data_IF_214404104065
#
_entry.id   IF_214404104065
#
_cell.length_a   1.000
_cell.length_b   1.000
_cell.length_c   1.000
_cell.angle_alpha   90.00
_cell.angle_beta   90.00
_cell.angle_gamma   90.00
#
_symmetry.space_group_name_H-M   'P 1'
#
loop_
_entity.id
_entity.type
_entity.pdbx_description
1 polymer ?
#
# COMPACT_ATOMS: atom_id res chain seq x y z
N UNK A 1 11.88 -22.80 -2.55
CA UNK A 1 10.62 -21.49 -3.89
C UNK A 1 11.13 -20.81 -4.62
N UNK A 2 11.15 -21.54 -5.79
CA UNK A 2 11.41 -20.45 -7.15
C UNK A 2 10.61 -19.78 -7.89
N UNK A 3 9.51 -21.14 -8.34
CA UNK A 3 8.06 -20.51 -8.82
C UNK A 3 6.91 -19.70 -8.13
N UNK A 4 6.56 -18.80 -8.34
CA UNK A 4 6.00 -17.88 -7.45
C UNK A 4 6.53 -16.86 -6.60
N UNK A 5 7.63 -16.64 -6.67
CA UNK A 5 8.06 -15.39 -5.40
C UNK A 5 7.98 -13.96 -6.53
N UNK A 6 7.49 -13.51 -6.11
CA UNK A 6 6.58 -12.04 -6.51
C UNK A 6 8.39 -11.08 -7.27
N UNK A 7 9.63 -11.42 -6.31
CA UNK A 7 10.49 -10.81 -6.87
C UNK A 7 11.45 -11.43 -8.03
N UNK A 8 11.24 -12.57 -8.04
CA UNK A 8 11.99 -13.55 -9.25
C UNK A 8 10.63 -13.00 -10.43
N UNK A 9 9.52 -13.27 -10.42
CA UNK A 9 8.38 -12.61 -11.36
C UNK A 9 8.84 -11.38 -11.53
N UNK A 10 8.84 -10.57 -10.94
CA UNK A 10 9.20 -8.61 -11.26
C UNK A 10 10.65 -8.56 -12.37
N UNK A 11 11.58 -9.82 -11.62
CA UNK A 11 12.96 -9.86 -12.63
C UNK A 11 13.07 -10.37 -13.48
N UNK A 12 12.19 -11.42 -13.96
CA UNK A 12 11.68 -12.20 -15.07
C UNK A 12 11.23 -11.14 -15.99
N UNK A 13 9.89 -10.13 -15.37
CA UNK A 13 9.01 -9.42 -16.21
C UNK A 13 10.00 -7.96 -16.73
N UNK A 14 11.55 -7.73 -15.75
CA UNK A 14 12.32 -6.37 -16.30
C UNK A 14 12.74 -6.99 -17.31
N UNK A 15 13.85 -8.29 -17.50
CA UNK A 15 14.55 -9.05 -18.63
C UNK A 15 13.60 -8.56 -19.74
N UNK A 16 12.72 -9.37 -19.75
CA UNK A 16 11.11 -9.33 -20.47
C UNK A 16 11.03 -8.29 -21.46
N UNK A 17 10.78 -6.87 -20.59
CA UNK A 17 10.74 -5.71 -20.56
C UNK A 17 11.77 -5.02 -21.62
N UNK A 18 13.11 -5.32 -21.41
CA UNK A 18 14.53 -5.04 -21.94
C UNK A 18 14.60 -5.94 -22.82
N UNK A 19 13.99 -6.79 -23.42
CA UNK A 19 14.25 -7.42 -24.74
C UNK A 19 13.18 -7.31 -25.73
N UNK A 20 12.07 -7.53 -25.30
CA UNK A 20 10.71 -7.19 -25.82
C UNK A 20 10.73 -5.43 -26.48
N UNK A 21 10.25 -4.78 -25.34
CA UNK A 21 10.07 -3.13 -26.02
C UNK A 21 11.56 -2.18 -26.02
N UNK A 22 12.93 -3.42 -25.26
CA UNK A 22 14.25 -2.43 -25.87
C UNK A 22 14.19 -3.02 -27.12
N UNK A 23 15.31 -4.11 -26.87
CA UNK A 23 16.82 -4.81 -28.01
C UNK A 23 15.52 -5.11 -29.28
N UNK A 24 14.12 -5.83 -28.97
CA UNK A 24 13.82 -6.63 -30.34
C UNK A 24 13.14 -5.71 -30.91
N UNK A 25 12.59 -3.84 -30.43
CA UNK A 25 12.34 -2.98 -31.44
C UNK A 25 13.64 -1.77 -31.71
N UNK A 26 14.97 -3.03 -31.91
CA UNK A 26 15.79 -2.13 -32.33
C UNK A 26 16.36 -0.62 -31.54
N UNK A 27 15.68 -0.49 -30.61
CA UNK A 27 16.29 0.92 -29.44
C UNK A 27 17.87 0.23 -28.89
N UNK A 28 18.60 1.54 -28.93
CA UNK A 28 19.98 1.42 -28.72
C UNK A 28 20.51 1.28 -27.59
N UNK A 29 21.71 0.63 -26.86
CA UNK A 29 21.80 0.35 -25.79
C UNK A 29 21.60 1.08 -24.94
N UNK A 30 22.60 2.41 -25.74
CA UNK A 30 22.83 3.69 -24.93
C UNK A 30 21.29 4.35 -24.21
N UNK A 31 20.46 3.94 -25.27
CA UNK A 31 18.93 4.95 -24.92
C UNK A 31 18.61 3.73 -24.26
N UNK A 32 18.13 2.31 -23.82
CA UNK A 32 17.88 1.63 -22.81
C UNK A 32 18.51 2.15 -21.56
N UNK A 33 19.82 2.24 -21.23
CA UNK A 33 20.34 2.98 -19.94
C UNK A 33 19.62 3.90 -19.70
N UNK A 34 19.84 5.21 -20.52
CA UNK A 34 19.18 6.73 -20.31
C UNK A 34 17.73 6.23 -19.88
N UNK A 35 17.27 5.40 -20.14
CA UNK A 35 15.38 5.11 -19.46
C UNK A 35 15.65 4.68 -18.36
N UNK A 36 16.58 3.38 -18.23
CA UNK A 36 16.61 3.02 -16.81
C UNK A 36 17.42 4.13 -15.72
N UNK A 37 18.18 4.88 -16.14
CA UNK A 37 18.86 5.80 -15.06
C UNK A 37 17.80 6.71 -14.78
N UNK A 38 16.47 7.40 -15.83
CA UNK A 38 15.74 8.34 -15.25
C UNK A 38 14.21 8.04 -15.05
N UNK A 39 14.88 6.27 -14.78
CA UNK A 39 13.55 5.62 -14.25
C UNK A 39 13.96 5.39 -12.46
N UNK A 40 15.10 5.40 -12.00
CA UNK A 40 15.91 5.37 -10.83
C UNK A 40 15.32 6.14 -9.97
N UNK A 41 15.21 7.50 -10.35
CA UNK A 41 14.69 9.06 -9.68
C UNK A 41 13.47 8.82 -8.93
N UNK A 42 12.11 8.53 -9.78
CA UNK A 42 11.07 8.75 -9.03
C UNK A 42 10.73 7.50 -8.11
N UNK A 43 11.78 6.07 -8.49
CA UNK A 43 12.00 5.04 -7.40
C UNK A 43 13.08 5.37 -6.38
N UNK A 44 13.57 6.34 -6.39
CA UNK A 44 14.31 6.38 -5.09
C UNK A 44 13.50 6.86 -3.83
N UNK A 45 12.22 7.79 -4.16
CA UNK A 45 11.24 7.98 -2.95
C UNK A 45 10.90 7.10 -2.91
N UNK A 46 10.25 6.34 -3.62
CA UNK A 46 9.73 5.31 -2.89
C UNK A 46 10.25 4.14 -2.52
N UNK A 47 11.81 3.75 -2.63
CA UNK A 47 12.59 3.22 -1.73
C UNK A 47 12.92 3.57 -0.34
N UNK A 48 12.84 4.75 -0.21
CA UNK A 48 13.31 5.68 1.22
C UNK A 48 12.07 5.50 1.80
N UNK A 49 10.58 5.71 1.53
CA UNK A 49 9.30 5.65 1.92
C UNK A 49 9.28 4.22 2.54
N UNK A 50 9.45 3.29 1.86
CA UNK A 50 9.35 1.70 1.82
C UNK A 50 10.23 1.04 2.97
N UNK A 51 11.85 1.73 3.13
CA UNK A 51 12.66 1.24 3.98
C UNK A 51 12.34 2.00 5.26
N UNK A 52 12.03 3.29 5.56
CA UNK A 52 11.30 4.04 6.29
C UNK A 52 10.63 3.19 7.34
N UNK A 53 9.26 2.78 6.74
CA UNK A 53 8.48 2.26 7.16
C UNK A 53 8.88 0.86 7.58
N UNK A 54 9.58 -0.05 6.89
CA UNK A 54 10.10 -0.89 7.45
C UNK A 54 10.28 -0.64 8.89
N UNK A 55 11.74 0.23 8.89
CA UNK A 55 12.26 1.03 9.98
C UNK A 55 11.22 1.18 11.34
N UNK A 56 9.74 2.02 11.21
CA UNK A 56 8.87 2.04 11.83
C UNK A 56 8.06 0.89 11.99
N UNK A 57 7.96 0.29 11.41
CA UNK A 57 7.10 -1.57 11.54
C UNK A 57 8.24 -2.27 12.74
N UNK A 58 9.65 -1.94 12.34
CA UNK A 58 10.18 -2.89 13.74
C UNK A 58 10.22 -2.13 14.88
N UNK A 59 10.46 -1.00 15.13
CA UNK A 59 9.83 -0.25 16.46
C UNK A 59 8.48 -0.45 16.74
N UNK A 60 7.10 -0.41 15.99
CA UNK A 60 5.49 -0.64 16.40
C UNK A 60 5.98 -2.16 16.98
N UNK A 61 6.59 -3.05 16.67
CA UNK A 61 6.87 -4.53 17.09
C UNK A 61 7.78 -4.20 18.43
N UNK A 62 9.05 -3.90 18.16
CA UNK A 62 9.51 -3.78 19.68
C UNK A 62 8.86 -3.12 20.66
N UNK A 63 8.54 -2.00 20.16
CA UNK A 63 7.34 -0.97 21.23
C UNK A 63 6.33 -1.58 21.92
N UNK A 64 5.66 -2.74 21.69
CA UNK A 64 5.01 -3.65 22.05
C UNK A 64 2.90 -3.14 21.71
N UNK A 65 3.45 -2.14 20.31
CA UNK A 65 2.38 -1.93 20.26
C UNK A 65 0.84 -3.01 19.28
N UNK A 66 1.59 -4.14 18.61
CA UNK A 66 1.15 -4.86 18.14
C UNK A 66 0.18 -5.47 19.31
N UNK A 67 0.87 -5.78 20.41
CA UNK A 67 0.45 -6.60 21.26
C UNK A 67 -0.72 -5.93 22.71
N UNK A 68 -0.87 -4.71 22.45
CA UNK A 68 -1.66 -3.70 22.70
C UNK A 68 -3.16 -3.71 22.27
N UNK A 69 -2.46 -3.69 20.27
CA UNK A 69 -4.06 -3.38 19.80
C UNK A 69 -4.20 -4.91 19.73
N UNK A 70 -3.73 -6.02 19.75
CA UNK A 70 -4.41 -7.70 20.03
C UNK A 70 -5.24 -7.71 21.04
N UNK A 71 -4.55 -7.11 22.26
CA UNK A 71 -5.66 -7.28 23.50
C UNK A 71 -6.27 -6.39 23.28
N UNK A 72 -6.69 -5.06 22.47
CA UNK A 72 -7.89 -4.18 22.84
C UNK A 72 -8.21 -4.72 21.58
N UNK A 73 -8.38 -5.35 20.30
CA UNK A 73 -9.31 -6.77 19.93
C UNK A 73 -9.72 -7.52 20.54
N UNK A 74 -9.19 -7.99 21.28
CA UNK A 74 -9.58 -9.41 22.19
C UNK A 74 -10.91 -8.97 22.91
N UNK A 75 -10.73 -7.30 23.83
CA UNK A 75 -11.78 -7.17 24.16
C UNK A 75 -12.68 -6.70 23.66
N UNK A 76 -12.79 -5.92 22.73
CA UNK A 76 -13.73 -5.13 21.21
C UNK A 76 -14.27 -6.24 21.02
N UNK A 77 -14.23 -7.49 20.37
CA UNK A 77 -14.73 -8.39 19.44
C UNK A 77 -14.43 -7.62 18.30
N UNK A 78 -13.47 -6.93 17.90
CA UNK A 78 -13.94 -6.41 16.52
C UNK A 78 -12.98 -7.12 15.57
N UNK A 79 -13.64 -7.24 14.66
CA UNK A 79 -12.83 -8.46 13.52
C UNK A 79 -12.04 -8.13 12.98
N UNK A 80 -11.08 -8.95 12.27
CA UNK A 80 -9.21 -8.33 11.90
C UNK A 80 -9.63 -7.52 10.62
N UNK A 81 -10.58 -7.97 9.93
CA UNK A 81 -10.39 -7.07 8.82
C UNK A 81 -10.79 -6.01 9.06
N UNK A 82 -11.87 -5.55 9.86
CA UNK A 82 -11.94 -4.15 10.36
C UNK A 82 -10.83 -3.73 11.08
N UNK A 83 -10.41 -4.12 11.93
CA UNK A 83 -8.39 -4.05 12.51
C UNK A 83 -7.91 -3.48 11.42
N UNK A 84 -7.21 -4.26 10.46
CA UNK A 84 -6.45 -4.19 9.67
C UNK A 84 -7.01 -2.91 8.44
N UNK A 85 -8.26 -2.99 7.99
CA UNK A 85 -8.65 -1.50 7.50
C UNK A 85 -8.23 0.02 8.13
N UNK A 86 -8.61 0.23 9.62
CA UNK A 86 -8.86 1.24 10.29
C UNK A 86 -7.05 1.12 10.72
N UNK A 87 -6.39 0.87 10.87
CA UNK A 87 -5.11 0.62 10.81
C UNK A 87 -4.45 1.27 10.00
N UNK A 88 -4.73 0.89 8.42
CA UNK A 88 -4.28 1.60 7.84
C UNK A 88 -4.36 2.79 7.17
N UNK A 89 -5.61 2.91 7.87
CA UNK A 89 -6.27 4.31 7.56
C UNK A 89 -5.76 5.43 8.58
N UNK A 90 -5.85 5.08 9.59
CA UNK A 90 -5.20 5.82 10.71
C UNK A 90 -3.57 6.13 9.68
N UNK A 91 -2.98 5.12 9.66
CA UNK A 91 -1.20 5.26 9.32
C UNK A 91 -1.71 6.83 7.67
N UNK A 92 -2.28 5.86 6.86
CA UNK A 92 -2.63 6.93 5.61
C UNK A 92 -2.27 8.26 6.12
N UNK A 93 -4.05 8.52 7.18
CA UNK A 93 -3.89 9.94 7.28
C UNK A 93 -2.92 10.38 7.57
N UNK A 94 -1.73 9.74 8.62
CA UNK A 94 -0.95 10.46 9.27
C UNK A 94 0.62 10.65 8.53
N UNK A 95 0.80 9.60 7.66
CA UNK A 95 1.75 9.46 6.90
C UNK A 95 1.81 10.17 5.06
N UNK A 96 0.44 9.99 4.88
CA UNK A 96 0.78 10.54 3.36
C UNK A 96 0.74 9.89 1.89
N UNK A 97 1.59 8.37 2.40
CA UNK A 97 2.09 7.48 1.63
C UNK A 97 0.95 6.08 1.56
N UNK A 98 0.50 5.85 0.57
CA UNK A 98 -0.42 4.81 0.48
C UNK A 98 0.28 3.02 0.61
N UNK A 99 1.70 3.17 0.49
CA UNK A 99 3.06 1.67 0.16
C UNK A 99 3.15 2.00 1.95
N UNK A 100 3.49 3.37 2.35
CA UNK A 100 3.78 2.94 3.70
C UNK A 100 2.82 2.39 4.53
N UNK A 101 1.74 3.22 4.55
CA UNK A 101 0.72 2.54 5.01
C UNK A 101 -0.18 1.37 5.01
N UNK A 102 0.14 0.52 4.01
CA UNK A 102 -0.05 -0.54 3.70
C UNK A 102 0.91 -1.04 4.36
N UNK A 103 1.94 -1.13 4.04
CA UNK A 103 3.70 -1.72 4.71
C UNK A 103 3.67 -2.01 6.12
N UNK A 104 3.58 -1.08 7.06
CA UNK A 104 3.58 -0.74 8.11
C UNK A 104 1.99 -1.14 9.25
N UNK A 105 0.82 -0.84 8.30
CA UNK A 105 -0.29 -1.95 8.67
C UNK A 105 -0.26 -3.33 8.88
N UNK A 106 0.55 -3.92 7.47
CA UNK A 106 0.35 -5.37 7.44
C UNK A 106 1.75 -5.69 8.70
N UNK A 107 2.49 -5.06 8.56
CA UNK A 107 3.35 -5.06 10.11
C UNK A 107 2.75 -5.23 11.39
N UNK A 108 2.12 -4.58 11.57
CA UNK A 108 1.06 -4.24 12.89
C UNK A 108 0.43 -5.96 12.94
N UNK A 109 -0.78 -5.84 11.89
CA UNK A 109 -2.09 -6.65 12.05
C UNK A 109 -1.58 -8.28 11.77
N UNK A 110 -0.04 -8.65 11.21
CA UNK A 110 0.63 -9.82 10.84
C UNK A 110 0.78 -10.65 12.30
N UNK A 111 1.19 -10.18 12.82
CA UNK A 111 1.26 -10.93 14.60
C UNK A 111 0.10 -10.72 15.25
N UNK A 112 -0.97 -9.46 15.55
CA UNK A 112 -2.54 -10.13 15.57
C UNK A 112 -3.13 -11.29 15.64
N UNK A 113 -3.25 -11.43 14.34
CA UNK A 113 -3.91 -12.48 13.21
C UNK A 113 -3.75 -13.85 13.57
N UNK A 114 -1.97 -14.19 13.90
CA UNK A 114 -1.29 -15.51 14.05
C UNK A 114 -2.12 -15.82 15.26
N UNK A 115 -2.50 -15.57 16.11
CA UNK A 115 -3.52 -16.33 17.42
C UNK A 115 -5.00 -16.28 16.81
N UNK A 116 -5.66 -16.17 15.66
CA UNK A 116 -6.74 -16.12 15.81
C UNK A 116 -7.11 -17.28 14.38
N UNK A 117 -8.03 -17.54 14.76
CA UNK A 117 -8.68 -18.89 13.85
C UNK A 117 -9.99 -18.42 13.25
N UNK A 118 -9.80 -18.71 11.29
CA UNK A 118 -10.61 -18.29 10.74
C UNK A 118 -10.91 -17.17 9.97
N UNK A 119 -9.49 -16.52 10.85
CA UNK A 119 -9.36 -15.48 9.67
C UNK A 119 -9.19 -15.51 8.14
N UNK A 120 -9.70 -14.69 6.92
CA UNK A 120 -9.55 -14.78 5.49
C UNK A 120 -8.17 -14.03 5.49
N UNK A 121 -7.06 -14.53 5.21
CA UNK A 121 -5.87 -13.64 4.34
C UNK A 121 -6.50 -13.01 3.62
N UNK A 122 -7.00 -13.41 2.58
CA UNK A 122 -6.88 -12.88 1.08
C UNK A 122 -7.73 -11.81 1.73
N UNK A 123 -9.23 -11.66 2.15
CA UNK A 123 -9.63 -10.50 2.26
C UNK A 123 -8.95 -9.50 3.33
N UNK A 124 -8.33 -10.04 4.42
CA UNK A 124 -7.86 -8.85 5.09
C UNK A 124 -6.69 -8.38 4.25
N UNK A 125 -5.85 -8.92 3.02
CA UNK A 125 -5.14 -7.69 2.49
C UNK A 125 -5.82 -7.33 1.59
N UNK A 126 -6.85 -7.19 1.16
CA UNK A 126 -7.76 -6.52 0.43
C UNK A 126 -7.94 -5.24 1.20
N UNK A 127 -8.79 -5.25 2.63
CA UNK A 127 -8.95 -4.44 3.88
C UNK A 127 -8.05 -3.72 4.12
N UNK A 128 -7.03 -4.18 4.40
CA UNK A 128 -5.49 -3.13 4.68
C UNK A 128 -5.40 -2.61 3.40
N UNK A 129 -5.26 -2.99 2.04
CA UNK A 129 -5.12 -2.17 0.62
C UNK A 129 -6.41 -1.21 0.61
N UNK A 130 -7.73 -1.10 0.99
CA UNK A 130 -8.73 -0.36 0.87
C UNK A 130 -8.38 0.62 1.98
N UNK A 131 -8.31 0.26 2.92
CA UNK A 131 -7.40 1.51 4.27
C UNK A 131 -6.09 2.50 3.75
N UNK A 132 -5.22 1.60 3.32
CA UNK A 132 -3.95 2.56 3.24
C UNK A 132 -4.29 3.92 1.60
N UNK A 133 -5.64 3.32 1.44
CA UNK A 133 -6.02 4.80 0.15
C UNK A 133 -6.82 5.56 0.93
N UNK A 134 -7.27 5.75 2.43
CA UNK A 134 -8.03 6.12 2.76
C UNK A 134 -7.94 7.74 3.19
N UNK A 135 -8.56 9.05 2.76
CA UNK A 135 -8.05 9.97 2.82
C UNK A 135 -7.54 11.13 2.57
N UNK A 136 -6.61 10.43 1.31
CA UNK A 136 -5.29 11.51 0.70
C UNK A 136 -5.54 12.79 0.53
N UNK A 137 -4.55 14.01 1.10
CA UNK A 137 -4.72 14.99 1.78
C UNK A 137 -3.13 15.47 1.00
N UNK A 138 -2.96 17.30 2.14
CA UNK A 138 -1.90 17.56 1.51
C UNK A 138 -0.23 16.45 2.04
N UNK A 139 -0.58 15.93 2.96
CA UNK A 139 0.98 15.04 3.27
C UNK A 139 1.16 14.07 2.05
N UNK A 140 0.40 13.82 0.66
CA UNK A 140 0.38 13.04 0.15
C UNK A 140 0.67 13.19 -0.82
N UNK A 141 1.87 12.74 -2.29
CA UNK A 141 2.49 12.96 -3.17
C UNK A 141 1.65 12.94 -4.37
N UNK A 142 0.55 11.99 -4.04
CA UNK A 142 -0.33 11.75 -5.05
C UNK A 142 -1.53 13.05 -5.65
N UNK A 143 -1.47 13.26 -3.90
CA UNK A 143 -2.58 14.81 -3.83
C UNK A 143 -1.88 16.10 -4.69
N UNK A 144 -0.61 16.00 -4.79
CA UNK A 144 -0.26 17.23 -5.23
C UNK A 144 0.16 17.25 -6.86
N UNK A 145 0.31 16.26 -7.28
CA UNK A 145 0.24 15.30 -8.58
C UNK A 145 -0.40 15.55 -9.53
N UNK A 146 -1.73 15.39 -8.94
CA UNK A 146 -3.17 15.17 -9.46
C UNK A 146 -3.52 16.94 -9.63
N UNK A 147 -3.42 17.50 -8.53
CA UNK A 147 -3.82 19.03 -8.68
C UNK A 147 -2.64 19.06 -9.70
N UNK A 148 -1.48 19.29 -9.94
CA UNK A 148 -0.96 19.75 -10.91
C UNK A 148 -1.08 19.72 -12.34
N UNK A 149 -1.31 18.01 -12.17
CA UNK A 149 -1.54 17.60 -13.88
C UNK A 149 -2.70 17.88 -14.22
N UNK A 150 -4.21 18.23 -13.06
CA UNK A 150 -5.27 18.81 -14.14
C UNK A 150 -5.43 20.40 -13.71
N UNK A 151 -4.46 20.89 -13.22
CA UNK A 151 -3.98 22.66 -13.09
C UNK A 151 -5.29 22.51 -11.94
N UNK A 152 -5.68 21.80 -10.94
CA UNK A 152 -6.70 22.31 -9.82
C UNK A 152 -6.02 23.20 -9.02
N UNK A 153 -6.93 23.84 -8.29
CA UNK A 153 -7.10 24.38 -7.30
C UNK A 153 -7.38 23.66 -5.63
N UNK A 154 -6.16 23.81 -4.70
CA UNK A 154 -6.21 22.83 -3.56
C UNK A 154 -7.35 22.66 -2.91
N UNK A 155 -8.63 23.35 -3.11
CA UNK A 155 -9.90 23.28 -2.72
C UNK A 155 -10.78 22.35 -3.55
N UNK A 156 -10.37 22.30 -4.78
CA UNK A 156 -10.97 21.61 -5.88
C UNK A 156 -9.93 20.14 -6.29
N UNK A 157 -8.87 19.78 -5.66
CA UNK A 157 -8.48 18.82 -5.34
C UNK A 157 -8.91 17.69 -3.93
N UNK A 158 -9.28 18.54 -2.80
CA UNK A 158 -9.60 17.79 -2.06
C UNK A 158 -11.31 17.54 -2.06
N UNK A 159 -12.35 18.30 -3.30
CA UNK A 159 -13.33 17.67 -3.52
C UNK A 159 -13.37 16.53 -4.63
N UNK A 160 -12.25 15.96 -5.22
CA UNK A 160 -11.65 15.43 -6.67
C UNK A 160 -11.54 14.36 -5.51
N UNK A 161 -9.68 14.43 -5.49
CA UNK A 161 -8.77 13.32 -5.33
C UNK A 161 -9.52 12.94 -4.23
N UNK A 162 -9.00 13.55 -3.12
CA UNK A 162 -9.50 13.10 -1.53
C UNK A 162 -10.93 12.76 -1.57
N UNK A 163 -12.26 12.85 -2.04
CA UNK A 163 -12.94 12.36 -2.13
C UNK A 163 -13.11 11.20 -2.71
N UNK A 164 -12.77 10.45 -4.42
CA UNK A 164 -12.91 9.84 -4.90
C UNK A 164 -11.50 8.53 -4.14
N UNK A 165 -10.40 9.03 -3.81
CA UNK A 165 -9.39 8.09 -2.82
C UNK A 165 -10.15 7.35 -1.07
N UNK A 166 -10.87 8.33 -0.58
CA UNK A 166 -11.90 7.83 0.19
C UNK A 166 -13.07 6.83 -0.29
N UNK A 167 -14.07 7.35 -1.43
CA UNK A 167 -14.84 6.73 -1.76
C UNK A 167 -14.12 5.18 -2.07
N UNK A 168 -13.28 5.16 -2.71
CA UNK A 168 -12.52 3.72 -3.31
C UNK A 168 -12.13 2.86 -2.02
N UNK A 169 -11.80 3.68 -0.88
CA UNK A 169 -11.01 3.09 0.28
C UNK A 169 -12.40 2.41 0.85
N UNK A 170 -13.54 2.83 0.80
CA UNK A 170 -14.51 2.63 1.36
C UNK A 170 -15.22 1.17 0.88
N UNK A 171 -15.27 1.55 -0.64
CA UNK A 171 -16.34 0.85 -1.13
C UNK A 171 -15.52 -0.46 -1.52
N UNK A 172 -14.09 -0.54 -1.53
CA UNK A 172 -13.44 -2.08 -1.70
C UNK A 172 -13.24 -2.68 -0.12
N UNK A 173 -13.20 -1.72 0.94
CA UNK A 173 -13.76 -2.52 2.14
C UNK A 173 -14.93 -3.44 2.08
N UNK A 174 -16.15 -2.54 1.81
CA UNK A 174 -17.25 -2.94 1.59
C UNK A 174 -18.08 -4.50 1.23
N UNK A 175 -17.32 -4.13 -0.03
CA UNK A 175 -17.26 -5.35 -0.86
C UNK A 175 -16.03 -6.61 -0.20
N UNK A 176 -14.88 -6.19 0.67
CA UNK A 176 -14.28 -7.29 1.05
C UNK A 176 -15.26 -7.81 2.56
N UNK A 177 -16.03 -6.81 3.23
CA UNK A 177 -16.71 -6.81 4.12
C UNK A 177 -17.97 -8.17 3.60
N UNK A 178 -18.89 -7.70 2.31
CA UNK A 178 -20.16 -8.83 1.92
C UNK A 178 -19.53 -10.12 1.44
N UNK A 179 -18.42 -10.15 1.22
CA UNK A 179 -17.49 -11.33 0.72
C UNK A 179 -17.35 -12.21 2.06
N UNK A 180 -16.76 -11.14 2.81
CA UNK A 180 -16.54 -11.90 3.99
C UNK A 180 -18.10 -12.45 4.74
N UNK A 181 -18.96 -12.35 4.49
CA UNK A 181 -20.53 -13.10 4.68
C UNK A 181 -20.59 -14.53 3.88
N UNK A 182 -19.95 -14.36 2.76
CA UNK A 182 -20.11 -15.25 2.10
C UNK A 182 -19.20 -16.89 2.01
N UNK A 183 -18.23 -16.44 2.75
CA UNK A 183 -16.78 -17.60 2.99
C UNK A 183 -16.59 -17.72 4.45
#
# INVERSE_FOLDING_TARGET
MFIGSPVIALLISCFAAFYLLGIKQGINKKMIKKLTDESLLPVGSIILIIGAGGGFKQILIESGVGTAIAQMAEHISLSPIVLAFMVAGLIRIATGSATVALTTAAGIVSPVIQHMSGVNLELLVIATGAGSLMFSHVNDAGFWLVKEYLGLTVKETFKTWTVLETLLSFIAFGFALLLNMFI
#
